data_IF_362224491786
#
_entry.id   IF_362224491786
#
_cell.length_a   1.000
_cell.length_b   1.000
_cell.length_c   1.000
_cell.angle_alpha   90.00
_cell.angle_beta   90.00
_cell.angle_gamma   90.00
#
_symmetry.space_group_name_H-M   'P 1'
#
loop_
_entity.id
_entity.type
_entity.pdbx_description
1 polymer ?
#
# COMPACT_ATOMS: atom_id res chain seq x y z
N UNK A 1 5.42 0.94 23.27
CA UNK A 1 4.06 1.49 22.41
C UNK A 1 4.55 0.98 21.09
N UNK A 2 4.19 0.59 20.23
CA UNK A 2 4.65 0.02 19.12
C UNK A 2 3.94 0.95 17.56
N UNK A 3 4.74 2.28 17.80
CA UNK A 3 3.85 3.26 16.52
C UNK A 3 3.82 2.80 15.13
N UNK A 4 3.08 3.12 14.46
CA UNK A 4 2.47 2.57 13.33
C UNK A 4 3.47 2.96 12.12
N UNK A 5 3.95 1.74 11.75
CA UNK A 5 5.33 1.98 10.25
C UNK A 5 4.41 2.65 9.52
N UNK A 6 5.98 3.35 9.35
CA UNK A 6 5.08 4.49 7.72
C UNK A 6 6.15 3.85 6.36
N UNK A 7 5.75 3.94 5.86
CA UNK A 7 6.59 3.72 4.27
C UNK A 7 6.44 5.08 3.39
N UNK A 8 7.52 5.71 2.82
CA UNK A 8 7.52 6.69 1.93
C UNK A 8 6.73 6.72 0.47
N UNK A 9 6.58 4.82 0.35
CA UNK A 9 5.94 4.62 -1.29
C UNK A 9 6.22 3.32 -1.38
N UNK A 10 5.81 2.76 -2.92
CA UNK A 10 6.53 1.85 -3.58
C UNK A 10 7.84 2.15 -4.07
N UNK A 11 8.95 0.64 -4.53
CA UNK A 11 10.41 1.61 -5.03
C UNK A 11 10.67 -0.01 -5.70
N UNK A 12 10.81 -0.24 -6.76
CA UNK A 12 11.60 -1.71 -6.94
C UNK A 12 12.96 -1.51 -7.28
N UNK A 13 13.57 -0.41 -7.25
CA UNK A 13 15.29 0.04 -6.80
C UNK A 13 15.32 1.09 -5.82
N UNK A 14 16.56 0.26 -5.00
CA UNK A 14 16.83 1.24 -3.75
C UNK A 14 17.15 3.03 -4.09
N UNK A 15 16.16 3.05 -3.42
CA UNK A 15 16.31 5.15 -3.85
C UNK A 15 18.40 5.42 -3.47
N UNK A 16 18.39 6.58 -3.67
CA UNK A 16 19.89 6.94 -3.92
C UNK A 16 20.26 7.47 -2.89
N UNK A 17 19.32 8.52 -2.13
CA UNK A 17 19.26 8.77 -0.76
C UNK A 17 18.88 8.99 0.11
N UNK A 18 18.52 7.66 0.83
CA UNK A 18 17.64 7.35 1.94
C UNK A 18 18.33 7.69 3.00
N UNK A 19 17.31 8.37 3.75
CA UNK A 19 17.20 9.24 4.84
C UNK A 19 17.05 7.72 6.14
N UNK A 20 17.86 7.87 7.08
CA UNK A 20 17.81 6.69 8.41
C UNK A 20 16.31 6.75 9.05
N UNK A 21 15.98 5.93 8.56
CA UNK A 21 14.05 5.68 8.95
C UNK A 21 13.08 5.84 8.28
N UNK A 22 13.69 5.66 6.69
CA UNK A 22 12.66 5.64 5.69
C UNK A 22 12.99 4.56 5.35
N UNK A 23 11.35 4.10 4.75
CA UNK A 23 11.22 2.91 4.70
C UNK A 23 10.32 2.56 3.16
N UNK A 24 10.43 1.73 2.57
CA UNK A 24 9.73 1.66 1.25
C UNK A 24 8.58 0.14 1.27
N UNK A 25 7.71 -0.02 0.68
CA UNK A 25 7.79 -1.28 0.33
C UNK A 25 8.00 -1.42 -1.42
N UNK A 26 8.97 -2.62 -1.28
CA UNK A 26 9.61 -3.37 -2.21
C UNK A 26 8.23 -3.93 -3.52
N UNK A 27 8.76 -3.44 -4.23
CA UNK A 27 7.79 -3.18 -6.11
C UNK A 27 8.59 -4.09 -6.93
N UNK A 28 8.85 -5.56 -7.69
CA UNK A 28 9.74 -5.93 -8.59
C UNK A 28 10.81 -6.27 -8.39
N UNK A 29 11.55 -5.44 -7.49
CA UNK A 29 12.65 -5.46 -6.79
C UNK A 29 13.85 -5.90 -8.03
N UNK A 30 15.42 -5.07 -7.80
CA UNK A 30 16.53 -4.69 -8.37
C UNK A 30 17.43 -4.59 -7.68
N UNK A 31 19.00 -4.79 -8.02
CA UNK A 31 19.74 -4.75 -7.59
C UNK A 31 19.51 -4.66 -5.98
N UNK A 32 19.85 -4.04 -4.78
CA UNK A 32 20.28 -4.52 -3.53
C UNK A 32 18.39 -4.92 -3.13
N UNK A 33 17.68 -4.56 -3.51
CA UNK A 33 16.06 -4.61 -3.35
C UNK A 33 15.76 -6.24 -4.09
N UNK A 34 16.67 -7.17 -4.59
CA UNK A 34 16.41 -8.23 -5.35
C UNK A 34 15.61 -9.46 -4.65
N UNK A 35 14.71 -9.96 -5.29
CA UNK A 35 14.39 -11.02 -4.26
C UNK A 35 13.54 -10.96 -3.06
N UNK A 36 13.54 -9.21 -2.66
CA UNK A 36 12.44 -9.39 -1.71
C UNK A 36 11.31 -8.36 -2.32
N UNK A 37 11.10 -9.26 -2.99
CA UNK A 37 9.31 -8.95 -3.66
C UNK A 37 8.32 -8.67 -2.39
N UNK A 38 7.25 -7.59 -2.33
CA UNK A 38 6.81 -7.47 -0.78
C UNK A 38 7.14 -6.91 0.56
N UNK A 39 8.19 -6.77 0.26
CA UNK A 39 9.25 -6.83 2.02
C UNK A 39 9.07 -5.27 2.25
N UNK A 40 9.45 -4.81 2.99
CA UNK A 40 9.35 -3.89 3.80
C UNK A 40 11.34 -3.41 3.98
N UNK A 41 11.39 -2.29 2.73
CA UNK A 41 12.84 -2.21 3.10
C UNK A 41 12.91 -0.78 3.92
N UNK A 42 13.72 -0.68 4.71
CA UNK A 42 14.31 0.44 5.39
C UNK A 42 15.34 0.62 6.03
N UNK A 43 15.81 1.94 5.69
CA UNK A 43 17.15 2.24 6.08
C UNK A 43 17.88 2.31 6.93
N UNK A 44 18.92 2.10 7.52
CA UNK A 44 19.09 2.02 8.93
C UNK A 44 20.92 1.74 8.75
N UNK A 45 21.13 3.00 9.44
CA UNK A 45 22.90 2.92 9.95
C UNK A 45 23.89 2.55 8.75
N UNK A 46 23.32 3.13 7.26
CA UNK A 46 23.62 2.94 6.39
C UNK A 46 23.94 1.50 5.01
N UNK A 47 23.15 0.60 5.90
CA UNK A 47 22.49 -0.38 5.39
C UNK A 47 20.77 -0.49 5.24
N UNK A 48 20.29 -1.17 4.31
CA UNK A 48 19.05 -2.34 4.62
C UNK A 48 18.85 -2.81 5.28
N UNK A 49 17.69 -2.95 5.79
CA UNK A 49 16.63 -3.76 6.68
C UNK A 49 15.70 -4.33 6.31
N UNK A 50 15.92 -5.61 5.53
CA UNK A 50 14.42 -6.41 4.83
C UNK A 50 13.56 -6.70 5.87
N UNK A 51 12.22 -6.50 5.62
CA UNK A 51 10.94 -7.16 6.41
C UNK A 51 10.53 -8.02 5.72
N UNK A 52 9.75 -9.27 6.08
CA UNK A 52 9.07 -9.96 5.48
C UNK A 52 7.71 -9.76 6.40
N UNK A 53 6.40 -8.91 5.61
CA UNK A 53 5.38 -8.79 6.14
C UNK A 53 4.70 -9.89 6.51
N UNK A 54 3.84 -10.29 7.45
CA UNK A 54 2.89 -11.14 7.63
C UNK A 54 1.38 -10.92 7.08
N UNK A 55 0.70 -11.43 7.09
CA UNK A 55 -0.91 -11.19 6.69
C UNK A 55 -1.83 -10.75 7.90
N UNK A 56 -2.12 -9.27 7.13
CA UNK A 56 -2.74 -8.20 8.61
C UNK A 56 -1.68 -7.18 9.18
N UNK A 57 -0.54 -7.33 8.56
CA UNK A 57 0.50 -6.35 8.86
C UNK A 57 -0.39 -4.63 8.22
N UNK A 58 -0.02 -3.73 8.61
CA UNK A 58 -0.50 -2.11 8.46
C UNK A 58 0.53 -1.25 8.26
N UNK A 59 0.49 -0.48 6.89
CA UNK A 59 1.53 0.71 7.36
C UNK A 59 0.65 1.78 6.47
N UNK A 60 1.60 2.85 6.99
CA UNK A 60 1.00 4.06 6.44
C UNK A 60 2.03 4.39 5.37
N UNK A 61 1.47 4.92 3.57
CA UNK A 61 2.14 5.11 2.94
C UNK A 61 1.79 6.50 2.56
N UNK A 62 3.27 7.25 2.34
CA UNK A 62 3.08 9.07 2.25
C UNK A 62 3.16 9.56 1.42
N UNK A 63 3.37 8.65 0.11
CA UNK A 63 3.20 9.05 -1.56
C UNK A 63 1.59 9.03 -1.69
N UNK A 64 0.91 8.06 -0.89
CA UNK A 64 -0.48 7.86 -1.17
C UNK A 64 -1.42 8.88 -0.78
N UNK A 65 -0.73 8.99 0.82
CA UNK A 65 -1.61 9.61 2.00
C UNK A 65 -2.54 8.49 2.69
N UNK A 66 -2.25 7.16 2.41
CA UNK A 66 -3.36 6.03 2.71
C UNK A 66 -2.64 4.85 4.04
N UNK A 67 -3.38 4.13 4.10
CA UNK A 67 -3.38 2.99 4.71
C UNK A 67 -3.06 2.07 3.45
N UNK A 68 -2.58 1.16 3.90
CA UNK A 68 -2.22 0.09 2.93
C UNK A 68 -2.07 -1.47 4.18
N UNK A 69 -2.49 -2.53 3.47
CA UNK A 69 -2.82 -3.86 4.11
C UNK A 69 -1.82 -4.63 3.53
N UNK A 70 -1.58 -6.49 4.01
CA UNK A 70 -0.51 -6.65 3.66
C UNK A 70 -1.61 -8.24 3.48
N UNK A 71 -1.76 -8.67 2.26
CA UNK A 71 -2.72 -10.17 2.20
C UNK A 71 -1.96 -10.95 0.86
N UNK A 72 -1.12 -11.08 1.60
CA UNK A 72 -0.83 -11.91 0.25
C UNK A 72 0.28 -11.13 -0.87
N UNK A 73 -0.18 -9.60 -0.53
CA UNK A 73 -0.01 -8.38 -1.15
C UNK A 73 -0.51 -7.25 -0.69
N UNK A 74 0.44 -6.02 -0.75
CA UNK A 74 0.24 -5.02 -0.43
C UNK A 74 -1.17 -4.50 -1.37
N UNK A 75 -1.99 -4.02 -0.42
CA UNK A 75 -3.38 -3.56 -0.76
C UNK A 75 -3.30 -2.06 -1.61
N UNK A 76 -3.71 -1.66 -2.46
CA UNK A 76 -3.37 -0.80 -3.58
C UNK A 76 -4.19 0.16 -3.35
N UNK A 77 -4.72 1.51 -2.69
CA UNK A 77 -5.67 2.51 -2.60
C UNK A 77 -6.37 2.51 -3.94
N UNK A 78 -7.46 2.24 -4.10
CA UNK A 78 -8.28 2.45 -5.35
C UNK A 78 -9.03 4.07 -5.37
N UNK A 79 -9.01 4.33 -6.42
CA UNK A 79 -9.40 5.59 -6.98
C UNK A 79 -11.34 5.12 -6.97
N UNK A 80 -11.97 5.57 -6.44
CA UNK A 80 -13.62 5.77 -6.32
C UNK A 80 -14.36 7.17 -7.11
N UNK A 81 -14.83 6.37 -8.58
CA UNK A 81 -15.58 7.10 -9.54
C UNK A 81 -17.09 8.03 -8.41
N UNK A 82 -16.58 9.35 -8.10
CA UNK A 82 -18.18 9.41 -8.32
C UNK A 82 -18.80 10.46 -9.29
N UNK A 83 -20.52 10.02 -8.52
CA UNK A 83 -22.06 9.91 -9.87
C UNK A 83 -21.90 11.57 -10.17
N UNK A 84 -21.16 11.98 -11.29
CA UNK A 84 -20.66 13.10 -11.81
C UNK A 84 -21.87 13.67 -12.55
N UNK A 85 -23.04 13.35 -12.68
CA UNK A 85 -24.32 13.76 -13.19
C UNK A 85 -24.45 13.17 -14.71
N UNK A 86 -24.22 12.00 -14.97
CA UNK A 86 -24.58 11.46 -16.30
C UNK A 86 -26.60 11.40 -16.42
N UNK A 87 -27.12 10.74 -16.85
CA UNK A 87 -28.29 10.73 -17.41
C UNK A 87 -28.98 9.58 -16.61
N UNK A 88 -28.21 8.81 -15.92
CA UNK A 88 -28.28 7.43 -15.45
C UNK A 88 -27.32 7.05 -13.80
N UNK A 89 -27.88 7.91 -13.25
CA UNK A 89 -27.23 8.61 -11.99
C UNK A 89 -27.24 6.78 -11.10
N UNK A 90 -28.74 6.35 -11.48
CA UNK A 90 -28.52 5.01 -10.53
C UNK A 90 -27.63 4.28 -10.69
N UNK A 91 -27.42 4.19 -12.17
CA UNK A 91 -26.21 3.13 -12.28
C UNK A 91 -24.92 3.54 -12.04
N UNK A 92 -24.48 4.62 -12.24
CA UNK A 92 -22.89 5.60 -11.28
C UNK A 92 -23.10 5.57 -9.71
N UNK A 93 -24.24 5.09 -9.19
CA UNK A 93 -24.45 5.38 -8.15
C UNK A 93 -23.88 3.93 -7.21
N UNK A 94 -24.56 2.68 -7.99
CA UNK A 94 -24.31 1.49 -8.06
C UNK A 94 -22.67 1.16 -8.37
N UNK A 95 -22.54 1.37 -9.36
CA UNK A 95 -20.88 1.42 -9.56
C UNK A 95 -19.78 2.01 -8.53
N UNK A 96 -20.46 3.22 -7.53
CA UNK A 96 -19.54 3.56 -6.67
C UNK A 96 -19.43 3.17 -5.68
N UNK A 97 -20.59 2.67 -5.28
CA UNK A 97 -20.90 1.78 -3.67
C UNK A 97 -20.05 0.60 -4.21
N UNK A 98 -20.25 -0.24 -5.65
CA UNK A 98 -19.32 -1.54 -5.44
C UNK A 98 -18.22 -1.38 -5.51
N UNK A 99 -17.35 -0.16 -5.49
CA UNK A 99 -16.38 0.13 -5.53
C UNK A 99 -15.95 0.78 -4.39
N UNK A 100 -16.31 1.19 -3.27
CA UNK A 100 -16.69 1.43 -2.23
C UNK A 100 -16.47 -0.04 -0.84
N UNK A 101 -17.72 -1.09 -1.56
CA UNK A 101 -17.31 -2.22 -1.27
C UNK A 101 -16.13 -3.10 -1.53
N UNK A 102 -15.55 -3.10 -2.08
CA UNK A 102 -14.36 -3.06 -3.07
C UNK A 102 -13.12 -2.85 -1.72
N UNK A 103 -13.40 -1.55 -1.93
CA UNK A 103 -12.15 -0.95 -1.13
C UNK A 103 -12.40 -1.57 0.40
N UNK A 104 -13.23 -1.49 0.96
CA UNK A 104 -13.50 -2.17 2.40
C UNK A 104 -13.52 -3.49 2.83
N UNK A 105 -13.22 -4.14 1.47
CA UNK A 105 -12.94 -5.86 2.03
C UNK A 105 -11.46 -5.79 1.50
N UNK A 106 -10.76 -5.05 0.81
CA UNK A 106 -9.00 -4.89 0.20
C UNK A 106 -8.59 -4.18 1.41
N UNK A 107 -9.10 -3.36 2.29
CA UNK A 107 -8.79 -2.82 3.50
C UNK A 107 -8.95 -3.19 4.63
N UNK A 108 -9.48 -4.06 4.77
CA UNK A 108 -9.48 -5.43 5.56
C UNK A 108 -10.90 -4.88 7.16
N UNK A 109 -11.32 -3.91 6.39
CA UNK A 109 -13.01 -3.64 7.02
C UNK A 109 -13.73 -4.62 6.82
N UNK A 110 -14.03 -5.28 5.97
CA UNK A 110 -15.23 -6.26 6.03
C UNK A 110 -14.03 -7.82 5.54
N UNK A 111 -15.23 -9.04 5.75
CA UNK A 111 -14.19 -10.10 5.23
C UNK A 111 -14.48 -9.93 3.33
N UNK A 112 -13.40 -10.62 2.59
CA UNK A 112 -13.60 -11.18 2.14
C UNK A 112 -14.36 -12.45 1.40
N UNK A 113 -15.84 -12.20 0.95
CA UNK A 113 -16.80 -13.08 0.28
C UNK A 113 -16.46 -13.89 -0.61
#
# INVERSE_FOLDING_TARGET
MLLQPIVEGEAGTPPLDPKPGDCWIVSGGSAEFESHENDLACWQQGQWLFLTPTSGMSVYDRNLDAMRRFRGAWSKPMQIDFPNSGSTVDSEARDAIEQIISLLRTSGQLPES
#
